data_IF_080582351370
#
_entry.id   IF_080582351370
#
_cell.length_a   1.000
_cell.length_b   1.000
_cell.length_c   1.000
_cell.angle_alpha   90.00
_cell.angle_beta   90.00
_cell.angle_gamma   90.00
#
_symmetry.space_group_name_H-M   'P 1'
#
loop_
_entity.id
_entity.type
_entity.pdbx_description
1 polymer ?
#
# COMPACT_ATOMS: atom_id res chain seq x y z
N UNK A 1 -36.78 51.38 -41.90
CA UNK A 1 -37.30 50.23 -40.96
C UNK A 1 -35.87 49.79 -39.90
N UNK A 2 -35.86 50.55 -38.71
CA UNK A 2 -34.56 50.33 -37.68
C UNK A 2 -34.50 49.54 -37.18
N UNK A 3 -33.36 48.24 -38.10
CA UNK A 3 -33.17 47.11 -36.75
C UNK A 3 -32.27 47.88 -35.60
N UNK A 4 -32.47 47.32 -34.64
CA UNK A 4 -32.20 47.53 -33.32
C UNK A 4 -31.22 47.03 -33.05
N UNK A 5 -29.54 47.63 -32.69
CA UNK A 5 -28.82 47.19 -32.04
C UNK A 5 -28.88 45.78 -31.20
N UNK A 6 -28.78 44.30 -31.69
CA UNK A 6 -28.76 43.81 -31.37
C UNK A 6 -27.74 43.16 -30.01
N UNK A 7 -27.42 43.70 -29.00
CA UNK A 7 -26.20 43.63 -27.89
C UNK A 7 -25.90 42.04 -28.19
N UNK A 8 -24.20 42.05 -29.59
CA UNK A 8 -23.57 41.06 -29.58
C UNK A 8 -22.41 41.00 -28.85
N UNK A 9 -22.34 41.62 -27.17
CA UNK A 9 -21.65 41.53 -26.01
C UNK A 9 -22.67 40.04 -25.47
N UNK A 10 -23.64 39.82 -25.47
CA UNK A 10 -24.51 39.31 -24.23
C UNK A 10 -24.49 37.44 -24.83
N UNK A 11 -24.37 37.33 -26.31
CA UNK A 11 -24.10 36.34 -27.12
C UNK A 11 -22.76 35.37 -27.16
N UNK A 12 -21.45 36.60 -26.59
CA UNK A 12 -20.49 36.08 -26.44
C UNK A 12 -20.55 35.61 -25.56
N UNK A 13 -20.66 36.19 -24.24
CA UNK A 13 -20.64 36.01 -22.77
C UNK A 13 -21.53 34.51 -22.63
N UNK A 14 -22.72 34.23 -23.18
CA UNK A 14 -22.86 33.11 -22.85
C UNK A 14 -22.13 32.13 -23.72
N UNK A 15 -21.82 32.07 -24.71
CA UNK A 15 -20.34 31.21 -25.90
C UNK A 15 -19.61 30.86 -24.64
N UNK A 16 -19.03 31.82 -24.28
CA UNK A 16 -17.64 31.86 -22.95
C UNK A 16 -18.35 31.28 -22.24
N UNK A 17 -19.85 31.19 -21.32
CA UNK A 17 -19.75 30.61 -20.63
C UNK A 17 -20.38 28.84 -20.42
N UNK A 18 -20.85 28.25 -21.56
CA UNK A 18 -20.61 27.25 -22.32
C UNK A 18 -19.81 26.35 -22.26
N UNK A 19 -18.58 27.11 -22.55
CA UNK A 19 -17.33 26.46 -23.00
C UNK A 19 -16.65 26.20 -21.44
N UNK A 20 -16.91 27.26 -20.74
CA UNK A 20 -16.70 26.85 -19.05
C UNK A 20 -17.18 25.91 -19.01
N UNK A 21 -18.23 25.44 -18.80
CA UNK A 21 -19.08 24.53 -18.59
C UNK A 21 -18.76 23.57 -18.93
N UNK A 22 -18.01 22.87 -20.42
CA UNK A 22 -17.54 21.71 -20.70
C UNK A 22 -16.16 21.99 -19.92
N UNK A 23 -15.76 23.02 -19.28
CA UNK A 23 -14.68 22.53 -18.33
C UNK A 23 -14.80 22.68 -17.08
N UNK A 24 -16.86 22.59 -16.82
CA UNK A 24 -16.87 21.74 -15.69
C UNK A 24 -16.09 20.31 -15.07
N UNK A 25 -15.10 20.55 -14.44
CA UNK A 25 -14.99 19.20 -13.53
C UNK A 25 -14.08 18.06 -14.57
N UNK A 26 -13.15 18.21 -15.35
CA UNK A 26 -12.13 17.16 -15.28
C UNK A 26 -11.71 17.02 -13.72
N UNK A 27 -12.88 15.74 -13.06
CA UNK A 27 -12.58 14.68 -12.15
C UNK A 27 -11.11 14.66 -12.54
N UNK A 28 -10.31 14.94 -11.56
CA UNK A 28 -8.58 14.32 -12.11
C UNK A 28 -8.83 12.66 -11.69
N UNK A 29 -8.79 12.04 -13.06
CA UNK A 29 -8.79 10.41 -13.15
C UNK A 29 -8.00 10.22 -11.87
N UNK A 30 -8.41 10.14 -11.14
CA UNK A 30 -7.79 9.42 -9.68
C UNK A 30 -7.25 8.49 -10.61
N UNK A 31 -6.43 8.28 -10.68
CA UNK A 31 -5.02 7.13 -10.92
C UNK A 31 -5.31 5.69 -10.23
N UNK A 32 -5.52 5.90 -8.64
CA UNK A 32 -5.69 4.93 -8.18
C UNK A 32 -7.40 4.44 -7.60
N UNK A 33 -7.90 3.69 -7.74
CA UNK A 33 -8.80 2.85 -7.21
C UNK A 33 -9.08 2.22 -6.01
N UNK A 34 -10.13 2.34 -5.25
CA UNK A 34 -10.58 1.24 -4.09
C UNK A 34 -11.61 0.55 -4.30
N UNK A 35 -11.54 -0.84 -5.03
CA UNK A 35 -12.67 -1.45 -5.06
C UNK A 35 -13.19 -2.08 -3.99
N UNK A 36 -14.04 -2.21 -3.41
CA UNK A 36 -14.93 -2.70 -2.61
C UNK A 36 -15.62 -4.47 -3.18
N UNK A 37 -14.96 -5.16 -2.45
CA UNK A 37 -15.58 -6.63 -2.95
C UNK A 37 -15.94 -7.15 -1.53
N UNK A 38 -16.59 -8.37 -1.76
CA UNK A 38 -17.37 -9.25 -0.10
C UNK A 38 -16.20 -9.95 0.63
N UNK A 39 -14.69 -10.00 -0.25
CA UNK A 39 -13.80 -10.48 0.71
C UNK A 39 -13.01 -9.25 1.13
N UNK A 40 -13.29 -8.29 0.93
CA UNK A 40 -12.81 -6.95 1.49
C UNK A 40 -12.57 -5.75 0.51
N UNK A 41 -11.29 -4.81 0.93
CA UNK A 41 -10.68 -4.01 0.06
C UNK A 41 -9.40 -4.47 -1.00
N UNK A 42 -9.84 -4.04 -2.14
CA UNK A 42 -8.57 -3.95 -2.91
C UNK A 42 -7.98 -2.70 -3.17
N UNK A 43 -6.89 -2.20 -3.63
CA UNK A 43 -6.52 -1.46 -4.04
C UNK A 43 -5.53 -1.16 -4.95
N UNK A 44 -6.13 -0.78 -6.81
CA UNK A 44 -5.64 -0.93 -7.46
C UNK A 44 -4.85 0.93 -7.70
N UNK A 45 -3.40 0.82 -7.21
CA UNK A 45 -2.62 1.43 -7.27
C UNK A 45 -1.75 1.64 -8.61
N UNK A 46 -1.01 3.08 -8.63
CA UNK A 46 0.09 3.53 -9.92
C UNK A 46 1.27 3.80 -8.83
N UNK A 47 2.45 3.25 -9.34
CA UNK A 47 3.79 3.54 -8.58
C UNK A 47 4.56 3.08 -9.38
N UNK A 48 5.66 3.08 -8.48
CA UNK A 48 6.95 2.55 -8.91
C UNK A 48 7.19 1.69 -8.02
N UNK A 49 7.52 0.42 -8.94
CA UNK A 49 8.11 -0.76 -8.34
C UNK A 49 9.85 -1.03 -8.04
N UNK A 50 9.59 -1.25 -7.61
CA UNK A 50 11.48 -1.51 -7.07
C UNK A 50 11.81 -2.67 -6.38
N UNK A 51 12.84 -3.13 -6.64
CA UNK A 51 13.48 -4.05 -5.93
C UNK A 51 15.39 -4.41 -6.28
N UNK A 52 15.32 -4.65 -5.15
CA UNK A 52 16.43 -4.54 -5.01
C UNK A 52 17.41 -6.65 -4.87
N UNK A 53 18.49 -6.43 -5.32
CA UNK A 53 19.66 -8.05 -5.22
C UNK A 53 20.70 -7.49 -4.89
N UNK A 54 21.57 -9.14 -3.91
CA UNK A 54 22.69 -9.41 -3.72
C UNK A 54 22.79 -10.65 -3.83
N UNK A 55 23.66 -11.42 -4.80
CA UNK A 55 24.20 -12.27 -4.99
C UNK A 55 25.08 -13.01 -4.09
N UNK A 56 26.30 -12.00 -3.44
CA UNK A 56 27.70 -11.97 -2.89
C UNK A 56 27.32 -12.37 -1.56
N UNK A 57 25.96 -12.14 -0.97
CA UNK A 57 25.33 -12.62 0.41
C UNK A 57 25.68 -13.56 0.99
N UNK A 58 26.60 -14.26 1.56
CA UNK A 58 27.10 -15.42 2.30
C UNK A 58 25.59 -15.97 2.87
N UNK A 59 24.74 -14.91 3.74
CA UNK A 59 23.56 -15.39 4.12
C UNK A 59 22.36 -15.71 3.57
N UNK A 60 22.27 -15.21 2.53
CA UNK A 60 21.17 -16.05 1.46
C UNK A 60 21.64 -17.57 0.89
N UNK A 61 20.37 -18.49 1.51
CA UNK A 61 20.56 -19.52 1.17
C UNK A 61 20.88 -19.95 -0.32
N UNK A 62 21.83 -21.01 -0.44
CA UNK A 62 22.00 -21.08 -2.41
C UNK A 62 21.14 -21.41 -3.18
N UNK A 63 20.00 -21.68 -2.68
CA UNK A 63 18.78 -21.61 -3.51
C UNK A 63 18.00 -20.52 -3.65
N UNK A 64 17.72 -19.44 -3.09
CA UNK A 64 17.91 -18.27 -2.60
C UNK A 64 18.74 -17.50 -3.80
N UNK A 65 18.32 -16.74 -4.85
CA UNK A 65 18.51 -15.68 -5.79
C UNK A 65 19.11 -14.25 -5.39
N UNK A 66 19.42 -13.82 -3.74
CA UNK A 66 18.76 -12.94 -3.04
C UNK A 66 18.64 -11.84 -3.48
N UNK A 67 16.85 -12.22 -4.11
CA UNK A 67 16.54 -10.97 -3.96
C UNK A 67 15.69 -10.63 -3.21
N UNK A 68 15.89 -9.04 -2.90
CA UNK A 68 15.22 -8.52 -1.37
C UNK A 68 13.79 -7.96 -1.74
N UNK A 69 13.37 -7.45 -0.76
CA UNK A 69 11.49 -6.51 -0.52
C UNK A 69 11.21 -6.41 -2.23
N UNK A 70 10.31 -6.86 -2.47
CA UNK A 70 9.32 -6.53 -3.78
C UNK A 70 8.53 -5.13 -2.96
N UNK A 71 9.30 -4.09 -3.65
CA UNK A 71 8.98 -2.60 -2.90
C UNK A 71 8.07 -2.06 -3.79
N UNK A 72 6.69 -1.04 -3.41
CA UNK A 72 6.16 -0.34 -4.36
C UNK A 72 6.16 0.98 -3.73
N UNK A 73 6.04 2.10 -4.46
CA UNK A 73 5.89 3.65 -3.64
C UNK A 73 4.54 3.84 -4.73
N UNK A 74 3.48 4.18 -3.92
CA UNK A 74 2.29 4.91 -4.79
C UNK A 74 2.39 6.18 -5.05
N UNK A 75 2.17 6.67 -6.07
CA UNK A 75 1.99 7.78 -6.27
C UNK A 75 0.98 8.96 -5.84
N UNK A 76 0.25 7.70 -5.36
CA UNK A 76 -0.74 8.76 -4.31
C UNK A 76 -0.21 8.70 -2.89
N UNK A 77 0.10 9.87 -2.30
CA UNK A 77 0.31 10.29 -0.78
C UNK A 77 -0.44 10.22 0.00
N UNK A 78 -1.69 9.52 0.00
CA UNK A 78 -2.91 9.94 0.80
C UNK A 78 -2.61 8.39 1.26
N UNK A 79 -2.47 7.18 0.59
CA UNK A 79 -1.89 6.15 0.64
C UNK A 79 -1.15 5.85 1.70
N UNK A 80 -1.37 5.04 2.74
CA UNK A 80 -0.65 4.50 3.72
C UNK A 80 -0.16 5.60 4.59
N UNK A 81 -0.35 7.16 4.26
CA UNK A 81 1.24 8.07 4.94
C UNK A 81 2.05 8.26 4.04
N UNK A 82 2.43 8.01 2.57
CA UNK A 82 3.05 8.14 1.58
C UNK A 82 4.10 6.82 2.14
N UNK A 83 3.91 5.68 3.16
CA UNK A 83 4.61 4.43 3.14
C UNK A 83 5.04 4.02 1.60
N UNK A 84 6.39 3.14 1.87
CA UNK A 84 7.00 1.86 1.26
C UNK A 84 5.84 0.89 1.56
N UNK A 85 4.94 0.54 0.28
CA UNK A 85 4.44 -0.55 0.60
C UNK A 85 5.07 -2.24 0.19
N UNK A 86 5.46 -3.15 1.67
CA UNK A 86 6.56 -4.32 1.04
C UNK A 86 5.26 -4.90 0.34
N UNK A 87 5.73 -5.49 -0.98
CA UNK A 87 4.94 -6.64 -1.66
C UNK A 87 4.85 -8.08 -1.06
N UNK A 88 3.69 -8.70 -0.53
CA UNK A 88 3.83 -10.11 -0.34
C UNK A 88 3.09 -11.21 -1.41
N UNK A 89 3.50 -12.15 -2.03
CA UNK A 89 3.29 -12.67 -2.86
C UNK A 89 2.22 -13.66 -2.72
N UNK A 90 2.25 -14.17 -1.33
CA UNK A 90 1.43 -15.00 -0.68
C UNK A 90 0.84 -14.31 0.47
N UNK A 91 -0.36 -15.00 1.00
CA UNK A 91 -1.00 -14.67 2.10
C UNK A 91 0.16 -14.60 3.61
N UNK A 92 -0.33 -13.90 3.81
CA UNK A 92 0.64 -13.93 5.23
C UNK A 92 0.19 -13.44 6.68
N UNK A 93 0.64 -13.63 7.74
CA UNK A 93 0.12 -13.59 9.10
C UNK A 93 1.22 -13.18 10.35
N UNK A 94 1.74 -11.96 10.96
CA UNK A 94 2.73 -11.78 12.06
C UNK A 94 2.42 -12.05 12.75
N UNK A 95 1.35 -12.19 13.52
CA UNK A 95 0.89 -12.20 14.81
C UNK A 95 0.45 -13.33 15.33
N UNK A 96 -0.22 -14.33 14.37
CA UNK A 96 -0.12 -15.60 14.39
C UNK A 96 0.28 -16.82 13.86
N UNK A 97 1.61 -16.99 14.17
CA UNK A 97 2.44 -17.89 13.24
C UNK A 97 2.02 -19.24 13.78
N UNK A 98 2.09 -20.05 13.32
CA UNK A 98 1.67 -21.57 13.52
C UNK A 98 3.32 -21.97 14.33
N UNK A 99 2.81 -22.79 16.11
CA UNK A 99 3.43 -23.45 16.45
C UNK A 99 4.90 -24.31 15.55
N UNK A 100 4.29 -25.34 14.42
CA UNK A 100 4.49 -25.97 13.93
C UNK A 100 5.31 -25.44 12.45
N UNK A 101 5.67 -24.22 12.26
CA UNK A 101 5.33 -23.20 11.42
C UNK A 101 7.31 -23.20 10.52
N UNK A 102 6.92 -24.19 9.61
CA UNK A 102 8.17 -24.18 8.74
C UNK A 102 8.63 -22.74 7.83
N UNK A 103 9.09 -22.66 8.68
CA UNK A 103 9.86 -20.64 8.17
C UNK A 103 10.53 -21.00 6.31
N UNK A 104 11.29 -22.16 6.66
CA UNK A 104 12.58 -22.24 5.38
C UNK A 104 11.47 -22.79 4.39
N UNK A 105 10.36 -23.59 4.56
CA UNK A 105 9.70 -24.04 3.70
C UNK A 105 8.84 -22.74 3.33
N UNK A 106 8.09 -21.91 4.07
CA UNK A 106 7.26 -20.88 3.28
C UNK A 106 8.44 -19.59 2.69
N UNK A 107 9.52 -19.21 3.45
CA UNK A 107 10.29 -18.46 3.23
C UNK A 107 10.65 -18.95 1.33
N UNK A 108 10.90 -20.27 0.89
CA UNK A 108 11.48 -20.96 -0.20
C UNK A 108 10.12 -21.05 -1.17
N UNK A 109 9.02 -20.74 -0.66
CA UNK A 109 7.28 -20.65 -1.29
C UNK A 109 6.98 -19.13 -1.59
N UNK A 110 7.57 -18.54 -0.49
CA UNK A 110 7.09 -17.06 -1.37
C UNK A 110 8.49 -16.06 -2.14
N UNK A 111 9.66 -16.73 -2.21
CA UNK A 111 10.86 -16.37 -2.70
C UNK A 111 10.65 -17.27 -4.29
N UNK A 112 9.84 -18.29 -4.51
CA UNK A 112 9.75 -19.09 -5.90
C UNK A 112 8.91 -17.95 -6.19
N UNK A 113 7.04 -18.00 -6.01
CA UNK A 113 6.63 -16.95 -6.35
C UNK A 113 6.33 -15.45 -6.81
N UNK A 114 7.74 -15.01 -5.74
CA UNK A 114 8.49 -13.79 -6.21
C UNK A 114 9.24 -13.80 -7.31
N UNK A 115 9.57 -15.06 -8.05
CA UNK A 115 10.32 -15.17 -8.94
C UNK A 115 9.63 -14.92 -10.53
N UNK A 116 8.69 -15.66 -10.20
CA UNK A 116 7.57 -15.94 -11.24
C UNK A 116 6.52 -14.95 -11.45
N UNK A 117 6.70 -14.20 -10.64
CA UNK A 117 5.69 -12.54 -11.04
C UNK A 117 6.74 -11.95 -11.79
N UNK A 118 8.43 -11.91 -11.00
CA UNK A 118 8.92 -10.98 -11.90
C UNK A 118 9.47 -11.37 -13.61
N UNK A 119 9.54 -12.94 -13.74
CA UNK A 119 9.97 -13.22 -15.19
C UNK A 119 8.72 -13.06 -16.10
N UNK A 120 7.58 -13.35 -15.21
CA UNK A 120 6.19 -13.15 -16.00
C UNK A 120 6.28 -11.53 -16.13
N UNK A 121 6.84 -10.56 -15.60
CA UNK A 121 6.49 -9.18 -15.93
C UNK A 121 7.50 -8.09 -16.25
N UNK A 122 8.93 -8.71 -16.16
CA UNK A 122 9.95 -8.25 -16.57
C UNK A 122 11.06 -9.64 -16.90
N UNK A 123 10.34 -10.33 -17.98
CA UNK A 123 11.39 -11.66 -18.53
C UNK A 123 12.29 -11.43 -19.15
N UNK A 124 13.19 -10.11 -19.17
CA UNK A 124 14.13 -9.35 -20.32
C UNK A 124 15.03 -8.75 -18.96
N UNK A 125 14.70 -8.16 -18.23
CA UNK A 125 15.12 -7.60 -17.21
C UNK A 125 15.93 -8.67 -16.37
N UNK A 126 14.60 -9.71 -15.76
CA UNK A 126 15.45 -10.58 -15.15
C UNK A 126 16.66 -11.26 -15.73
N UNK A 127 16.72 -11.50 -17.29
CA UNK A 127 18.06 -12.12 -17.73
C UNK A 127 19.01 -11.47 -17.80
N UNK A 128 18.95 -10.18 -17.88
CA UNK A 128 19.80 -8.67 -16.92
C UNK A 128 20.39 -9.02 -15.94
N UNK A 129 19.82 -9.39 -14.62
CA UNK A 129 19.60 -9.37 -13.24
C UNK A 129 20.10 -10.62 -13.05
N UNK A 130 20.15 -11.61 -13.73
CA UNK A 130 21.11 -12.88 -13.88
C UNK A 130 22.92 -12.71 -14.21
N UNK A 131 23.11 -11.71 -14.71
CA UNK A 131 24.47 -11.71 -14.94
C UNK A 131 25.30 -10.12 -14.33
N UNK A 132 24.17 -9.86 -13.28
CA UNK A 132 24.49 -8.34 -12.14
C UNK A 132 24.61 -9.09 -10.75
N UNK A 133 25.85 -9.52 -10.18
CA UNK A 133 25.99 -9.98 -8.75
C UNK A 133 24.93 -9.29 -7.96
N UNK A 134 25.02 -7.77 -8.06
CA UNK A 134 24.14 -6.53 -7.06
C UNK A 134 23.43 -6.05 -7.76
N UNK A 135 22.50 -4.95 -7.48
CA UNK A 135 21.93 -4.32 -8.11
C UNK A 135 20.21 -3.98 -7.66
N UNK A 136 19.59 -2.84 -8.45
CA UNK A 136 18.57 -2.54 -8.20
C UNK A 136 17.69 -2.33 -9.38
N UNK A 137 16.46 -3.11 -9.75
CA UNK A 137 15.58 -2.78 -11.16
C UNK A 137 14.38 -1.92 -10.22
N UNK A 138 13.86 -0.88 -10.72
CA UNK A 138 12.83 0.00 -10.81
C UNK A 138 12.04 0.36 -12.38
N UNK A 139 10.86 0.40 -12.11
CA UNK A 139 9.76 0.47 -13.21
C UNK A 139 8.83 1.15 -12.57
N UNK A 140 7.38 2.05 -13.13
CA UNK A 140 6.36 2.50 -13.00
C UNK A 140 5.58 1.19 -13.31
N UNK A 141 4.79 0.97 -12.96
CA UNK A 141 4.02 -0.21 -12.74
C UNK A 141 2.88 0.53 -11.98
N UNK A 142 1.53 -0.59 -12.14
CA UNK A 142 0.56 -0.41 -11.38
C UNK A 142 0.38 -1.53 -10.61
N UNK A 143 -0.18 -1.49 -9.26
CA UNK A 143 -0.03 -2.75 -8.40
C UNK A 143 -1.82 -3.06 -8.52
N UNK A 144 -2.44 -4.66 -8.13
CA UNK A 144 -3.77 -4.49 -7.52
C UNK A 144 -2.99 -5.37 -5.96
N UNK A 145 -3.51 -4.40 -5.05
CA UNK A 145 -3.01 -4.76 -3.80
C UNK A 145 -4.15 -5.54 -2.52
N UNK A 146 -4.25 -6.28 -1.25
CA UNK A 146 -5.05 -7.11 -0.60
C UNK A 146 -4.24 -6.87 0.64
N UNK A 147 -5.42 -6.64 1.69
CA UNK A 147 -4.87 -7.14 3.12
C UNK A 147 -3.50 -6.17 3.59
N UNK A 148 -4.00 -5.01 3.88
CA UNK A 148 -2.82 -3.75 3.47
C UNK A 148 -2.46 -3.71 5.33
N UNK A 149 -1.54 -3.85 5.73
CA UNK A 149 -1.15 -4.56 6.82
C UNK A 149 0.42 -3.43 7.38
N UNK A 150 -0.36 -2.39 8.63
CA UNK A 150 0.72 -1.21 8.79
C UNK A 150 1.32 -2.67 10.33
N UNK A 151 2.48 -2.83 10.35
CA UNK A 151 3.28 -3.41 10.77
C UNK A 151 4.22 -2.70 11.75
N UNK A 152 4.56 -2.83 13.08
CA UNK A 152 5.48 -1.72 13.70
C UNK A 152 6.17 -2.17 14.43
N UNK A 153 7.82 -2.16 14.54
CA UNK A 153 8.98 -2.84 15.26
C UNK A 153 9.24 -1.77 15.95
N UNK A 154 9.35 -1.72 17.06
CA UNK A 154 10.91 -0.55 17.99
C UNK A 154 10.59 0.37 17.34
N UNK A 155 11.06 1.98 16.61
CA UNK A 155 10.29 3.25 16.12
C UNK A 155 9.80 3.02 14.88
N UNK A 156 9.73 2.13 14.37
CA UNK A 156 9.26 2.06 12.36
C UNK A 156 8.08 1.41 11.90
N UNK A 157 7.20 2.07 11.30
CA UNK A 157 6.06 1.18 10.67
C UNK A 157 6.56 0.86 9.15
N UNK A 158 6.44 -0.69 8.98
CA UNK A 158 6.11 -1.27 7.83
C UNK A 158 4.97 -1.01 7.08
N UNK A 159 4.91 -1.04 5.69
CA UNK A 159 3.31 -1.19 5.68
C UNK A 159 3.40 -2.23 4.14
N UNK A 160 2.61 -3.70 4.93
CA UNK A 160 2.72 -5.11 3.96
C UNK A 160 1.02 -5.26 3.54
N UNK A 161 1.51 -5.86 2.41
CA UNK A 161 0.39 -6.26 1.72
C UNK A 161 0.19 -7.27 0.18
N UNK A 162 -0.74 -7.58 0.41
CA UNK A 162 -0.46 -9.29 -0.47
C UNK A 162 -1.42 -8.48 -1.87
N UNK A 163 0.04 -9.02 -2.82
CA UNK A 163 0.04 -8.78 -4.25
C UNK A 163 -1.25 -9.64 -4.93
N UNK A 164 -2.17 -9.11 -5.34
CA UNK A 164 -2.83 -9.72 -6.54
C UNK A 164 -2.69 -9.84 -7.95
N UNK A 165 -2.28 -8.96 -8.33
CA UNK A 165 -1.54 -8.49 -9.73
C UNK A 165 -0.63 -7.57 -9.64
N UNK A 166 0.61 -7.76 -10.41
CA UNK A 166 1.36 -6.28 -10.61
C UNK A 166 1.57 -6.70 -12.07
N UNK A 167 1.56 -5.39 -12.62
CA UNK A 167 1.41 -5.31 -13.65
C UNK A 167 2.35 -3.72 -14.40
N UNK A 168 3.38 -3.78 -14.95
CA UNK A 168 3.81 -2.58 -16.00
C UNK A 168 2.86 -2.05 -17.08
N UNK A 169 3.70 -0.85 -16.78
CA UNK A 169 2.98 0.36 -17.51
C UNK A 169 3.38 0.47 -18.92
N UNK A 170 2.05 0.35 -20.18
CA UNK A 170 2.66 0.35 -21.34
C UNK A 170 3.83 1.23 -21.53
N UNK A 171 4.57 1.16 -22.33
CA UNK A 171 5.95 2.11 -22.51
C UNK A 171 7.07 2.51 -21.38
N UNK A 172 6.59 1.95 -20.22
CA UNK A 172 7.37 2.40 -19.38
C UNK A 172 8.89 1.29 -19.72
N UNK A 173 10.13 2.30 -19.19
CA UNK A 173 11.28 1.56 -19.40
C UNK A 173 12.06 1.17 -18.40
N UNK A 174 11.89 -0.04 -18.10
CA UNK A 174 12.10 -0.70 -16.25
C UNK A 174 13.96 -0.15 -16.51
N UNK A 175 14.33 0.12 -15.05
CA UNK A 175 16.06 0.59 -15.17
C UNK A 175 16.78 -0.13 -14.21
N UNK A 176 17.37 -0.76 -14.48
CA UNK A 176 18.43 -2.22 -14.05
C UNK A 176 19.78 -0.62 -13.57
N UNK A 177 19.69 -0.78 -11.89
CA UNK A 177 21.10 0.19 -11.77
C UNK A 177 22.69 -1.25 -11.26
N UNK A 178 23.63 -1.26 -11.64
CA UNK A 178 24.75 -2.10 -10.54
C UNK A 178 24.97 -1.56 -9.98
N UNK A 179 25.24 -2.38 -8.70
CA UNK A 179 25.43 -1.32 -7.43
C UNK A 179 26.95 -1.96 -6.44
N UNK A 180 27.93 -1.43 -6.36
CA UNK A 180 29.21 -2.11 -5.71
C UNK A 180 28.77 -3.00 -4.67
N UNK A 181 29.88 -4.03 -4.94
CA UNK A 181 29.70 -5.00 -4.15
C UNK A 181 30.78 -4.32 -2.97
N UNK A 182 30.40 -3.77 -1.71
CA UNK A 182 31.38 -3.09 -0.40
C UNK A 182 32.21 -5.14 0.08
N UNK A 183 33.13 -4.84 0.87
CA UNK A 183 33.30 -5.66 1.95
C UNK A 183 32.56 -5.88 2.77
N UNK A 184 32.76 -7.43 3.31
CA UNK A 184 31.55 -7.64 4.14
C UNK A 184 31.81 -7.15 5.51
N UNK A 185 32.34 -6.09 5.84
CA UNK A 185 33.15 -5.68 6.93
C UNK A 185 32.01 -4.34 7.51
N UNK A 186 31.47 -3.58 5.89
CA UNK A 186 30.63 -2.64 5.89
C UNK A 186 29.18 -3.01 5.36
N UNK A 187 28.42 -4.24 5.23
CA UNK A 187 27.16 -4.86 4.75
C UNK A 187 25.98 -3.82 6.17
N UNK A 188 25.83 -2.87 5.82
CA UNK A 188 24.26 -2.57 6.09
C UNK A 188 23.12 -2.56 5.20
N UNK A 189 22.28 -3.45 5.84
CA UNK A 189 21.34 -4.50 5.43
C UNK A 189 20.97 -3.28 4.47
N UNK A 190 21.19 -4.70 3.16
CA UNK A 190 20.22 -3.55 1.81
C UNK A 190 18.93 -3.47 2.23
N UNK A 191 18.23 -4.56 3.09
CA UNK A 191 16.90 -4.02 2.85
C UNK A 191 16.28 -3.74 3.58
N UNK A 192 16.89 -2.27 4.39
CA UNK A 192 16.05 -1.76 5.21
C UNK A 192 15.36 0.00 4.91
N UNK A 193 14.88 0.36 4.40
CA UNK A 193 14.30 1.90 4.04
C UNK A 193 15.28 2.61 4.80
N UNK A 194 15.13 4.07 3.94
CA UNK A 194 16.21 4.94 4.36
C UNK A 194 15.84 5.17 5.80
N UNK A 195 16.27 5.50 6.80
CA UNK A 195 15.87 6.05 8.21
C UNK A 195 14.73 7.36 7.69
N UNK A 196 14.97 7.90 7.22
CA UNK A 196 14.14 9.12 7.36
C UNK A 196 12.60 9.08 6.34
N UNK A 197 12.10 7.69 5.97
CA UNK A 197 10.98 7.23 5.79
C UNK A 197 10.51 6.06 6.97
N UNK A 198 11.08 6.33 7.82
CA UNK A 198 10.53 5.27 9.27
C UNK A 198 9.66 6.05 10.19
N UNK A 199 8.92 7.05 10.28
CA UNK A 199 7.76 7.63 11.22
C UNK A 199 6.81 6.29 11.28
N UNK A 200 5.55 6.86 11.97
CA UNK A 200 5.03 6.14 12.47
C UNK A 200 4.06 5.99 11.73
N UNK A 201 2.88 5.43 10.78
CA UNK A 201 1.83 5.77 9.97
C UNK A 201 0.97 6.49 10.73
N UNK A 202 -0.08 7.47 9.89
CA UNK A 202 -1.06 8.38 11.09
C UNK A 202 -1.87 7.52 11.89
N UNK A 203 -1.44 7.71 13.23
CA UNK A 203 -2.65 7.02 14.36
C UNK A 203 -3.69 7.93 14.63
N UNK A 204 -4.78 7.31 14.54
CA UNK A 204 -6.38 8.50 15.27
C UNK A 204 -6.72 7.54 16.45
N UNK A 205 -6.96 7.67 17.05
CA UNK A 205 -7.80 7.24 18.21
C UNK A 205 -9.15 7.58 18.22
N UNK A 206 -10.10 6.72 18.84
CA UNK A 206 -11.66 6.45 18.21
C UNK A 206 -11.92 7.48 19.55
N UNK A 207 -12.70 8.42 18.91
CA UNK A 207 -13.37 9.33 20.16
C UNK A 207 -14.91 10.07 19.53
N UNK A 208 -15.62 9.08 19.36
CA UNK A 208 -17.49 9.35 19.21
C UNK A 208 -18.52 9.77 20.59
N UNK A 209 -19.30 10.34 19.74
CA UNK A 209 -20.41 10.67 20.87
C UNK A 209 -20.66 9.56 22.33
N UNK A 210 -21.36 8.48 21.48
CA UNK A 210 -21.53 7.36 22.27
C UNK A 210 -20.68 6.60 22.89
N UNK A 211 -19.32 6.66 22.84
CA UNK A 211 -18.37 6.31 23.28
C UNK A 211 -18.01 4.81 23.01
N UNK A 212 -17.90 4.99 21.58
CA UNK A 212 -17.86 3.55 20.44
C UNK A 212 -17.97 4.21 19.06
N UNK A 213 -17.42 3.42 18.20
CA UNK A 213 -17.47 3.47 16.48
C UNK A 213 -17.44 2.01 15.98
N UNK A 214 -18.06 2.08 15.21
CA UNK A 214 -18.31 0.69 14.27
C UNK A 214 -17.39 1.07 12.97
N UNK A 215 -16.03 -0.22 13.14
CA UNK A 215 -15.77 -0.63 11.82
C UNK A 215 -16.70 -1.01 11.17
N UNK A 216 -16.60 -1.14 10.01
CA UNK A 216 -17.75 -1.74 8.70
C UNK A 216 -16.80 -2.03 7.38
N UNK A 217 -17.68 -2.86 6.81
CA UNK A 217 -17.28 -3.57 5.26
C UNK A 217 -16.94 -2.86 4.37
N UNK A 218 -17.75 -1.71 4.45
CA UNK A 218 -18.14 -0.73 3.73
C UNK A 218 -18.44 1.01 4.34
N UNK A 219 -18.13 1.67 3.33
CA UNK A 219 -18.53 3.13 3.78
C UNK A 219 -19.66 3.84 3.74
N UNK A 220 -20.50 3.00 4.68
CA UNK A 220 -21.92 3.24 4.13
C UNK A 220 -22.37 2.93 5.91
N UNK A 221 -23.14 3.45 6.45
CA UNK A 221 -23.50 3.30 8.23
C UNK A 221 -24.76 2.01 7.74
N UNK A 222 -25.30 1.66 6.73
CA UNK A 222 -25.76 0.17 6.49
C UNK A 222 -24.98 -1.27 6.20
N UNK A 223 -23.71 -0.69 6.09
CA UNK A 223 -22.60 -2.19 6.29
C UNK A 223 -22.85 -3.05 7.18
N UNK A 224 -22.78 -3.71 7.45
CA UNK A 224 -22.41 -4.86 8.26
C UNK A 224 -21.06 -4.31 9.17
N UNK A 225 -21.10 -4.27 10.69
CA UNK A 225 -20.35 -4.12 11.34
C UNK A 225 -19.21 -5.56 11.48
N UNK A 226 -18.19 -5.10 11.45
CA UNK A 226 -17.10 -5.99 11.51
C UNK A 226 -16.35 -5.82 13.44
N UNK A 227 -16.25 -4.58 13.44
CA UNK A 227 -15.55 -4.97 15.08
C UNK A 227 -16.79 -3.36 15.23
N UNK A 228 -16.34 -3.70 17.17
CA UNK A 228 -17.43 -2.57 17.61
C UNK A 228 -16.19 -1.49 18.74
N UNK A 229 -15.24 -0.59 18.53
CA UNK A 229 -13.98 -0.06 19.51
C UNK A 229 -14.75 1.08 19.90
N UNK A 230 -14.10 0.74 21.46
CA UNK A 230 -14.67 1.78 22.60
C UNK A 230 -13.49 3.04 21.61
N UNK A 231 -13.82 3.99 22.66
CA UNK A 231 -13.11 5.23 22.58
C UNK A 231 -11.83 5.49 23.26
N UNK A 232 -11.16 5.94 23.20
CA UNK A 232 -9.37 5.44 22.88
C UNK A 232 -8.76 4.32 22.47
N UNK A 233 -9.54 3.83 21.82
CA UNK A 233 -8.73 2.84 20.75
C UNK A 233 -8.28 3.14 20.17
N UNK A 234 -6.58 3.33 19.74
CA UNK A 234 -5.97 3.17 18.22
C UNK A 234 -6.16 2.07 17.67
N UNK A 235 -5.94 3.31 16.46
CA UNK A 235 -6.59 2.71 14.78
C UNK A 235 -5.33 3.26 13.48
N UNK A 236 -4.89 2.85 13.01
CA UNK A 236 -3.84 3.20 11.87
C UNK A 236 -4.04 3.34 10.77
N UNK A 237 -4.33 4.50 10.18
CA UNK A 237 -4.54 5.06 8.91
C UNK A 237 -4.36 4.62 7.42
N UNK A 238 -4.96 4.01 6.59
CA UNK A 238 -4.87 2.94 5.62
C UNK A 238 -4.95 4.26 4.59
N UNK A 239 -5.92 4.55 3.87
CA UNK A 239 -6.47 5.55 3.11
C UNK A 239 -8.03 5.68 3.37
N UNK A 240 -8.34 6.88 2.26
CA UNK A 240 -9.66 7.33 2.98
C UNK A 240 -10.59 7.03 1.80
N UNK A 241 -12.23 6.87 1.94
CA UNK A 241 -13.27 6.76 0.84
C UNK A 241 -14.29 7.95 0.80
N UNK A 242 -14.34 8.92 0.52
CA UNK A 242 -14.81 10.16 0.71
C UNK A 242 -14.77 10.48 2.19
N UNK A 243 -15.87 11.02 3.10
CA UNK A 243 -15.50 11.03 4.60
C UNK A 243 -14.88 9.69 5.15
N UNK A 244 -15.02 8.40 5.04
CA UNK A 244 -14.69 7.18 5.19
C UNK A 244 -13.49 7.08 6.09
N UNK A 245 -12.85 6.51 6.94
CA UNK A 245 -11.36 6.09 7.06
C UNK A 245 -11.12 4.66 6.80
N UNK A 246 -10.43 4.03 5.65
CA UNK A 246 -10.27 3.29 5.95
C UNK A 246 -9.27 2.03 7.06
N UNK A 247 -8.74 1.60 8.18
CA UNK A 247 -8.16 1.78 8.88
C UNK A 247 -7.77 0.21 9.69
N UNK A 248 -6.37 0.57 10.04
CA UNK A 248 -6.23 -1.12 10.66
C UNK A 248 -6.15 -1.23 12.40
N UNK A 249 -6.72 -2.14 12.78
CA UNK A 249 -6.54 -2.63 14.16
C UNK A 249 -6.06 -4.14 14.66
N UNK A 250 -4.98 -3.81 15.49
CA UNK A 250 -4.67 -5.63 15.96
C UNK A 250 -5.20 -5.06 17.51
N UNK A 251 -5.91 -6.40 17.85
CA UNK A 251 -6.67 -6.84 19.21
C UNK A 251 -6.14 -8.13 19.86
N UNK A 252 -4.92 -7.38 21.04
CA UNK A 252 -4.38 -8.18 21.20
C UNK A 252 -4.78 -8.82 22.53
N UNK A 253 -5.10 -10.46 22.69
CA UNK A 253 -5.56 -10.60 23.61
C UNK A 253 -5.02 -10.34 24.89
N UNK A 254 -6.45 -10.15 25.89
CA UNK A 254 -5.71 -9.34 27.40
C UNK A 254 -5.17 -11.15 27.93
N UNK A 255 -5.38 -11.70 27.85
CA UNK A 255 -4.75 -13.34 28.48
C UNK A 255 -4.31 -14.09 27.65
N UNK A 256 -3.01 -13.65 26.99
CA UNK A 256 -1.83 -14.08 26.23
C UNK A 256 -1.08 -15.50 26.46
N UNK A 257 -1.94 -16.12 27.76
CA UNK A 257 -1.49 -17.50 28.32
C UNK A 257 -2.29 -18.32 27.86
N UNK A 258 -3.70 -17.71 27.71
CA UNK A 258 -4.92 -19.41 27.48
C UNK A 258 -5.11 -18.94 26.00
N UNK A 259 -5.20 -17.86 25.48
CA UNK A 259 -5.46 -17.63 23.72
C UNK A 259 -4.39 -16.56 23.60
N UNK A 260 -3.47 -17.14 22.47
CA UNK A 260 -2.74 -15.72 21.78
C UNK A 260 -2.64 -15.53 21.14
N UNK A 261 -4.47 -15.92 20.41
CA UNK A 261 -4.33 -15.12 19.30
C UNK A 261 -4.63 -13.34 19.27
N UNK A 262 -4.10 -12.80 18.03
CA UNK A 262 -4.05 -11.59 17.85
C UNK A 262 -5.18 -11.40 16.97
N UNK A 263 -6.56 -10.62 17.03
CA UNK A 263 -7.25 -10.49 16.18
C UNK A 263 -6.75 -9.07 15.18
N UNK A 264 -7.04 -9.42 13.55
CA UNK A 264 -6.78 -8.44 13.11
C UNK A 264 -8.18 -7.72 12.54
N UNK A 265 -8.32 -6.75 12.39
CA UNK A 265 -9.35 -5.69 11.81
C UNK A 265 -8.90 -4.98 10.61
N UNK A 266 -9.60 -4.69 9.47
CA UNK A 266 -9.66 -3.95 8.60
C UNK A 266 -11.03 -3.60 7.96
N UNK A 267 -11.21 -1.90 8.28
CA UNK A 267 -12.56 -1.55 7.62
C UNK A 267 -12.72 -0.28 7.78
N UNK A 268 -13.54 0.16 7.63
CA UNK A 268 -14.15 1.60 7.46
C UNK A 268 -14.60 2.35 8.49
N UNK A 269 -14.21 3.33 9.08
CA UNK A 269 -14.93 4.54 10.10
C UNK A 269 -15.05 5.80 9.51
N UNK A 270 -16.24 6.24 10.14
CA UNK A 270 -16.59 8.06 9.61
C UNK A 270 -15.01 8.60 10.36
N UNK A 271 -14.84 9.59 9.77
CA UNK A 271 -13.33 10.33 9.99
C UNK A 271 -14.91 11.21 11.03
N UNK A 272 -15.54 12.13 11.38
CA UNK A 272 -16.24 12.11 12.72
C UNK A 272 -15.79 11.36 13.83
N UNK A 273 -15.77 10.14 13.70
CA UNK A 273 -15.77 9.13 14.98
C UNK A 273 -14.47 9.05 15.48
N UNK A 274 -13.50 9.43 15.20
CA UNK A 274 -12.01 9.43 14.63
C UNK A 274 -11.27 11.02 15.31
N UNK A 275 -10.46 11.13 15.82
CA UNK A 275 -9.50 12.03 16.69
C UNK A 275 -7.99 11.61 15.91
N UNK A 276 -7.13 12.59 15.14
CA UNK A 276 -5.86 12.19 14.91
C UNK A 276 -5.16 12.81 15.91
N UNK A 277 -4.07 11.89 16.31
CA UNK A 277 -3.12 11.14 17.77
C UNK A 277 -1.94 12.39 16.78
N UNK A 278 -1.75 13.35 17.47
CA UNK A 278 -0.77 14.40 17.61
C UNK A 278 0.77 13.54 18.86
N UNK A 279 1.65 13.71 18.28
CA UNK A 279 3.33 13.26 19.19
C UNK A 279 4.09 14.34 19.26
#
# INVERSE_FOLDING_TARGET
MRIKNFKFRNVFFCCFFLLISMFSFGQSKKTDEIILTDDGVILNLKGTFKINWDKSDPDVPCSSIGYGRMMFYPENKDIAHNKIIVLMPNDFTFYNQDMNWDYEKEFAENEKAKIEILKKIFPEEVKKMEKIQKGELQSPARVEIKKVTPYTECDFTTVYAQVIELKKIEGAKPKITKLKVKKLDESGDFDDPNPDEFGYLEEYRVNAKDGYANMREKPTKDSKVISKLDNETIVRYITKYGDWYYVYYADYPSDYKNDPTVKEYRGFIHKSQLEKRVY
#
